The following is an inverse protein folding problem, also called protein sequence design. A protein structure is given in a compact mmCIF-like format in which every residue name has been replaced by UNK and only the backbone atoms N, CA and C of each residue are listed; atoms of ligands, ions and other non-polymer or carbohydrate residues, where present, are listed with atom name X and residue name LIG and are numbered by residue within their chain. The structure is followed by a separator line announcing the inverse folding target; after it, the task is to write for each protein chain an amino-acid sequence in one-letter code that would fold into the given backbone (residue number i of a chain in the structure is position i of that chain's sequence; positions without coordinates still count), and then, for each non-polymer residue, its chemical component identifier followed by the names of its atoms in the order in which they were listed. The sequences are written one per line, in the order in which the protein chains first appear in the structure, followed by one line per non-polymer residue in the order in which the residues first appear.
data_IF_881288424225
#
_entry.id   IF_881288424225
#
_cell.length_a   1.000
_cell.length_b   1.000
_cell.length_c   1.000
_cell.angle_alpha   90.00
_cell.angle_beta   90.00
_cell.angle_gamma   90.00
#
_symmetry.space_group_name_H-M   'P 1'
#
loop_
_entity.id
_entity.type
_entity.pdbx_description
1 polymer ?
#
# COMPACT_ATOMS: atom_id res chain seq x y z
N UNK A 1 -22.82 -20.33 -4.93
CA UNK A 1 -22.32 -19.63 -5.61
C UNK A 1 -22.12 -18.35 -5.10
N UNK A 2 -23.67 -17.74 -4.22
CA UNK A 2 -23.17 -16.81 -3.39
C UNK A 2 -21.78 -16.50 -2.41
N UNK A 3 -21.83 -17.62 -0.97
CA UNK A 3 -20.98 -17.48 -0.67
C UNK A 3 -19.28 -17.42 -1.26
N UNK A 4 -18.51 -17.85 -2.59
CA UNK A 4 -17.59 -17.92 -3.12
C UNK A 4 -17.69 -15.96 -3.47
N UNK A 5 -18.63 -16.17 -4.58
CA UNK A 5 -18.72 -14.34 -4.51
C UNK A 5 -18.43 -13.37 -3.57
N UNK A 6 -19.40 -13.74 -2.66
CA UNK A 6 -18.68 -12.78 -1.15
C UNK A 6 -17.53 -12.74 -0.44
N UNK A 7 -16.97 -14.17 -1.04
CA UNK A 7 -15.31 -14.17 -0.76
C UNK A 7 -14.40 -13.24 -1.30
N UNK A 8 -15.06 -13.70 -2.64
CA UNK A 8 -14.43 -12.95 -3.88
C UNK A 8 -14.21 -11.04 -3.82
N UNK A 9 -15.71 -10.96 -3.34
CA UNK A 9 -16.15 -9.17 -3.11
C UNK A 9 -15.60 -8.75 -2.57
N UNK A 10 -15.02 -9.04 -1.16
CA UNK A 10 -14.18 -9.19 0.39
C UNK A 10 -13.05 -7.92 0.08
N UNK A 11 -13.43 -6.99 0.68
CA UNK A 11 -12.35 -6.08 0.76
C UNK A 11 -12.03 -5.20 2.16
N UNK A 12 -10.75 -4.87 2.16
CA UNK A 12 -9.98 -4.55 3.47
C UNK A 12 -9.35 -2.97 3.20
N UNK A 13 -10.11 -1.62 4.08
CA UNK A 13 -9.64 -0.58 3.91
C UNK A 13 -8.45 -0.60 4.51
N UNK A 14 -7.49 0.06 4.03
CA UNK A 14 -6.25 0.66 4.31
C UNK A 14 -5.81 2.08 3.90
N UNK A 15 -5.01 2.13 4.91
CA UNK A 15 -4.66 3.56 5.38
C UNK A 15 -2.88 3.24 4.48
N UNK A 16 -1.66 3.55 3.90
CA UNK A 16 -0.94 3.72 3.59
C UNK A 16 -0.09 5.00 3.49
N UNK A 17 0.73 4.84 4.61
CA UNK A 17 1.63 5.76 4.64
C UNK A 17 3.13 5.73 4.33
N UNK A 18 3.50 6.99 3.36
CA UNK A 18 4.99 6.66 3.52
C UNK A 18 5.58 6.98 4.54
N UNK A 19 6.50 6.02 4.26
CA UNK A 19 7.59 5.82 5.38
C UNK A 19 8.27 7.22 6.25
N UNK A 20 8.25 7.86 7.31
CA UNK A 20 9.14 9.36 7.22
C UNK A 20 10.17 9.35 7.43
N UNK A 21 11.13 8.57 7.00
CA UNK A 21 12.63 8.30 6.44
C UNK A 21 12.63 8.42 4.64
N UNK A 22 11.51 8.39 4.55
CA UNK A 22 11.53 8.59 3.00
C UNK A 22 10.41 10.09 2.20
N UNK A 23 10.18 11.01 3.17
CA UNK A 23 9.23 12.12 3.10
C UNK A 23 10.54 13.41 2.89
N UNK A 24 10.51 13.74 1.22
CA UNK A 24 11.50 15.03 1.28
C UNK A 24 10.50 16.86 1.27
N UNK A 25 9.00 16.44 1.57
CA UNK A 25 8.32 17.82 1.44
C UNK A 25 7.86 17.81 2.86
N UNK A 26 7.60 18.88 2.94
CA UNK A 26 6.41 19.69 4.45
C UNK A 26 5.59 20.50 3.69
N UNK A 27 4.55 20.52 4.12
CA UNK A 27 4.16 19.29 4.89
C UNK A 27 3.94 17.70 4.39
N UNK A 28 4.45 16.63 4.96
CA UNK A 28 4.38 15.27 4.84
C UNK A 28 3.19 15.38 3.47
N UNK A 29 3.00 14.07 2.74
CA UNK A 29 1.98 13.66 1.86
C UNK A 29 1.09 13.32 2.77
N UNK A 30 -0.22 13.28 2.34
CA UNK A 30 -1.36 12.55 2.65
C UNK A 30 -1.72 11.33 2.60
N UNK A 31 -1.85 10.13 3.82
CA UNK A 31 -2.08 8.55 3.18
C UNK A 31 -3.25 8.52 1.90
N UNK A 32 -2.48 7.39 1.72
CA UNK A 32 -3.25 6.55 0.58
C UNK A 32 -4.22 6.24 0.72
N UNK A 33 -5.93 6.33 1.17
CA UNK A 33 -6.76 5.38 1.12
C UNK A 33 -7.36 3.77 0.12
N UNK A 34 -6.75 2.88 0.74
CA UNK A 34 -7.42 2.14 -0.49
C UNK A 34 -8.35 1.24 -0.22
N UNK A 35 -9.52 0.46 -0.57
CA UNK A 35 -10.49 -0.07 -0.43
C UNK A 35 -9.67 -1.46 -1.31
N UNK A 36 -8.71 -2.32 -0.38
CA UNK A 36 -8.26 -3.13 -0.96
C UNK A 36 -8.71 -4.70 -1.56
N UNK A 37 -8.78 -5.98 -2.65
CA UNK A 37 -9.52 -6.95 -2.45
C UNK A 37 -8.84 -8.13 -1.15
N UNK A 38 -9.39 -8.58 -0.35
CA UNK A 38 -8.58 -9.20 0.72
C UNK A 38 -7.98 -11.07 -0.01
N UNK A 39 -8.78 -10.99 -1.25
CA UNK A 39 -7.50 -11.97 -1.76
C UNK A 39 -6.39 -11.08 -3.13
N UNK A 40 -5.57 -10.76 -2.11
CA UNK A 40 -5.22 -10.18 -3.18
C UNK A 40 -3.57 -9.55 -2.63
N UNK A 41 -2.46 -9.70 -3.12
CA UNK A 41 -0.87 -9.24 -2.84
C UNK A 41 -0.89 -7.92 -2.57
N UNK A 42 -0.34 -7.30 -1.70
CA UNK A 42 0.55 -5.69 -1.80
C UNK A 42 1.31 -5.26 -2.40
N UNK A 43 1.81 -6.00 -3.31
CA UNK A 43 3.00 -5.45 -4.25
C UNK A 43 1.58 -5.08 -5.78
N UNK A 44 0.53 -5.80 -5.68
CA UNK A 44 -0.29 -5.18 -6.50
C UNK A 44 -1.02 -3.50 -6.61
N UNK A 45 -0.76 -3.30 -4.93
CA UNK A 45 -0.77 -1.62 -5.07
C UNK A 45 -0.06 -0.69 -5.47
N UNK A 46 0.89 -1.24 -5.51
CA UNK A 46 2.35 -0.30 -5.92
C UNK A 46 2.09 0.68 -6.80
N UNK A 47 1.32 0.21 -8.16
CA UNK A 47 0.81 1.00 -9.35
C UNK A 47 -0.57 2.25 -9.15
N UNK A 48 -0.35 1.84 -8.25
CA UNK A 48 -1.98 2.80 -7.67
C UNK A 48 -1.21 3.44 -6.64
N UNK A 49 -0.54 3.29 -5.70
CA UNK A 49 0.24 4.45 -4.38
C UNK A 49 1.74 5.00 -5.35
N UNK A 50 2.42 4.32 -5.76
CA UNK A 50 3.85 5.25 -6.23
C UNK A 50 3.77 6.32 -7.03
N UNK A 51 2.39 6.64 -7.55
CA UNK A 51 2.34 8.28 -8.29
C UNK A 51 1.45 9.02 -7.08
N UNK A 52 0.91 8.71 -6.61
CA UNK A 52 0.14 9.51 -5.29
C UNK A 52 1.89 10.02 -4.03
N UNK A 53 2.66 9.29 -3.81
CA UNK A 53 3.70 9.84 -2.96
C UNK A 53 4.89 10.18 -3.88
N UNK A 54 5.00 10.22 -5.11
CA UNK A 54 6.16 10.80 -6.49
C UNK A 54 6.32 11.91 -5.90
N UNK A 55 5.68 12.78 -5.71
CA UNK A 55 6.28 14.40 -5.20
C UNK A 55 7.25 14.45 -4.18
N UNK A 56 6.74 12.90 -3.74
CA UNK A 56 7.69 13.46 -1.87
C UNK A 56 8.50 12.38 -1.54
N UNK A 57 8.84 11.43 -2.86
CA UNK A 57 10.27 10.82 -2.38
C UNK A 57 11.21 11.30 -3.01
N UNK A 58 12.51 10.77 -2.30
CA UNK A 58 14.20 11.34 -2.48
C UNK A 58 14.11 10.93 -4.20
N UNK A 59 15.09 11.29 -4.84
CA UNK A 59 15.34 10.41 -6.21
C UNK A 59 15.99 9.56 -6.14
N UNK A 60 15.25 8.57 -7.00
CA UNK A 60 16.52 7.21 -7.49
C UNK A 60 15.35 6.41 -6.54
N UNK A 61 14.34 6.25 -5.88
CA UNK A 61 13.69 5.43 -4.63
C UNK A 61 12.91 4.71 -5.75
N UNK A 62 13.25 3.20 -6.18
CA UNK A 62 12.69 2.67 -7.29
C UNK A 62 12.17 1.26 -6.48
N UNK A 63 12.58 1.10 -5.68
CA UNK A 63 12.54 -0.33 -4.34
C UNK A 63 11.20 0.06 -3.77
N UNK A 64 10.35 -1.00 -3.83
CA UNK A 64 8.98 -0.35 -2.88
C UNK A 64 8.92 -1.79 -1.90
N UNK A 65 8.60 -1.70 -0.09
CA UNK A 65 8.61 -2.63 0.83
C UNK A 65 7.41 -2.08 1.55
N UNK A 66 6.73 -3.19 2.20
CA UNK A 66 5.79 -2.58 3.45
C UNK A 66 5.96 -2.77 4.51
N UNK A 67 5.70 -2.14 5.60
CA UNK A 67 5.59 -2.79 6.94
C UNK A 67 4.27 -2.61 7.89
N UNK A 68 4.08 -3.26 8.69
CA UNK A 68 3.29 -2.70 9.77
C UNK A 68 3.75 -2.64 11.46
N UNK A 69 3.59 -1.66 11.77
CA UNK A 69 4.34 -1.44 13.03
C UNK A 69 5.63 -1.85 13.28
N UNK A 70 6.62 -1.82 12.39
CA UNK A 70 7.79 -1.73 12.28
C UNK A 70 7.95 -3.57 11.65
N UNK A 71 7.41 -4.22 11.51
CA UNK A 71 7.33 -5.47 11.16
C UNK A 71 7.49 -5.24 9.79
N UNK A 72 8.57 -5.69 9.34
CA UNK A 72 8.37 -6.17 7.37
C UNK A 72 7.14 -7.21 6.86
N UNK A 73 6.54 -7.15 5.83
CA UNK A 73 5.32 -7.74 5.22
C UNK A 73 5.93 -8.10 4.23
N UNK A 74 5.76 -9.84 4.47
CA UNK A 74 5.88 -10.92 3.08
C UNK A 74 5.39 -10.20 2.08
N UNK A 75 5.99 -10.17 0.95
CA UNK A 75 5.15 -9.67 -0.29
C UNK A 75 4.40 -10.95 -1.14
N UNK A 76 4.74 -12.41 -0.63
CA UNK A 76 3.48 -12.77 -1.52
C UNK A 76 2.55 -13.61 -0.02
N UNK A 77 2.52 -12.78 0.93
CA UNK A 77 1.03 -13.06 1.77
C UNK A 77 -0.07 -12.22 1.14
N UNK A 78 -0.86 -13.23 1.21
CA UNK A 78 -2.52 -12.55 1.18
C UNK A 78 -2.54 -11.34 2.22
N UNK A 79 -3.72 -10.64 1.90
CA UNK A 79 -4.16 -9.26 2.75
C UNK A 79 -4.48 -10.48 4.19
#
# INVERSE_FOLDING_TARGET
MEALKNVWEGAIPLQIHLHESEVTTLPPPSPALILAPRIGYLPLLVPQIKPHFSGALPPGADTVWFDYRGLPLKWYTVF
#
